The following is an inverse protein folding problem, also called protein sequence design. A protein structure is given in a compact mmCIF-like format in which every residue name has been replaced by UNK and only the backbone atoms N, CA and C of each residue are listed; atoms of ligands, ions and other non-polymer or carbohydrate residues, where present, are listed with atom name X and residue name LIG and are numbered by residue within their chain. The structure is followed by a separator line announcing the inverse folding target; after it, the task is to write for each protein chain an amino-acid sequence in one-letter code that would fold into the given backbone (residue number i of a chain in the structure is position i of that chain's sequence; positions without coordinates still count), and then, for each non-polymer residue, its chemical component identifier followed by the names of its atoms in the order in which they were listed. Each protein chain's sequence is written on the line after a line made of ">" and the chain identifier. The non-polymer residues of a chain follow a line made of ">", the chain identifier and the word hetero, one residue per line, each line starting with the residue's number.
data_IF_747449877453
#
_entry.id   IF_747449877453
#
_cell.length_a   1.000
_cell.length_b   1.000
_cell.length_c   1.000
_cell.angle_alpha   90.00
_cell.angle_beta   90.00
_cell.angle_gamma   90.00
#
_symmetry.space_group_name_H-M   'P 1'
#
loop_
_entity.id
_entity.type
_entity.pdbx_description
1 polymer ?
#
# COMPACT_ATOMS: atom_id res chain seq x y z
N UNK A 1 -11.92 -18.83 1.30
CA UNK A 1 -11.98 -17.71 0.29
C UNK A 1 -11.70 -16.69 1.02
N UNK A 2 -10.29 -16.15 0.25
CA UNK A 2 -8.82 -15.37 0.70
C UNK A 2 -9.41 -13.44 0.52
N UNK A 3 -9.97 -12.77 2.08
CA UNK A 3 -10.25 -11.36 1.52
C UNK A 3 -9.15 -10.73 1.79
N UNK A 4 -9.21 -9.24 1.64
CA UNK A 4 -8.52 -8.48 1.50
C UNK A 4 -8.35 -7.23 3.14
N UNK A 5 -7.92 -8.11 3.76
CA UNK A 5 -7.45 -7.51 5.05
C UNK A 5 -6.32 -6.17 5.57
N UNK A 6 -6.67 -5.29 6.09
CA UNK A 6 -6.02 -4.13 6.04
C UNK A 6 -4.22 -4.30 6.60
N UNK A 7 -4.04 -4.91 7.26
CA UNK A 7 -2.56 -5.80 7.56
C UNK A 7 -2.46 -7.43 7.51
N UNK A 8 -1.13 -7.96 7.69
CA UNK A 8 -0.91 -9.81 7.46
C UNK A 8 -1.98 -10.59 7.91
N UNK A 9 -2.27 -11.28 7.19
CA UNK A 9 -3.47 -12.26 7.25
C UNK A 9 -4.12 -12.72 8.36
N UNK A 10 -3.82 -12.15 9.50
CA UNK A 10 -4.65 -12.09 10.50
C UNK A 10 -5.17 -10.98 11.29
N UNK A 11 -5.86 -10.06 10.23
CA UNK A 11 -6.43 -8.60 10.59
C UNK A 11 -7.74 -8.96 10.27
N UNK A 12 -8.84 -8.75 11.21
CA UNK A 12 -10.56 -8.78 10.80
C UNK A 12 -11.05 -7.05 9.82
N UNK A 13 -9.67 -5.82 9.84
CA UNK A 13 -10.50 -5.03 9.45
C UNK A 13 -10.22 -5.08 8.00
N UNK A 14 -11.11 -4.36 6.96
CA UNK A 14 -10.97 -4.29 5.66
C UNK A 14 -9.69 -3.48 5.35
N UNK A 15 -9.30 -3.96 4.03
CA UNK A 15 -7.77 -2.76 3.39
C UNK A 15 -9.64 -1.84 2.45
N UNK A 16 -8.79 -0.48 2.79
CA UNK A 16 -9.15 0.54 2.41
C UNK A 16 -8.46 0.66 0.77
N UNK A 17 -8.87 -0.11 -0.19
CA UNK A 17 -8.13 -0.30 -1.55
C UNK A 17 -8.38 1.37 -2.66
N UNK A 18 -7.04 1.41 -3.02
CA UNK A 18 -6.99 2.99 -3.30
C UNK A 18 -6.26 2.72 -5.00
N UNK A 19 -5.68 1.30 -5.03
CA UNK A 19 -4.68 1.37 -6.51
C UNK A 19 -4.51 -0.40 -6.97
N UNK A 20 -4.52 -0.65 -8.14
CA UNK A 20 -4.68 -1.95 -8.58
C UNK A 20 -3.67 -1.63 -9.62
N UNK A 21 -2.66 -2.79 -9.78
CA UNK A 21 -1.70 -3.24 -11.11
C UNK A 21 -1.22 -4.61 -11.17
N UNK A 22 -0.91 -4.91 -12.46
CA UNK A 22 -0.21 -6.33 -12.78
C UNK A 22 0.87 -6.36 -12.76
N UNK A 23 1.60 -7.00 -12.00
CA UNK A 23 3.11 -7.65 -12.48
C UNK A 23 3.81 -8.56 -12.24
N UNK A 24 4.34 -9.34 -13.38
CA UNK A 24 4.97 -10.89 -13.26
C UNK A 24 3.63 -11.95 -13.02
N UNK A 25 2.60 -11.61 -13.36
CA UNK A 25 1.14 -12.12 -13.44
C UNK A 25 0.67 -12.49 -12.18
N UNK A 26 0.88 -11.52 -11.36
CA UNK A 26 0.14 -11.04 -9.53
C UNK A 26 -1.06 -9.79 -10.01
N UNK A 27 -1.91 -9.63 -9.70
CA UNK A 27 -2.51 -8.43 -8.88
C UNK A 27 -2.16 -8.10 -7.82
N UNK A 28 -1.36 -6.76 -8.12
CA UNK A 28 -0.77 -6.07 -7.06
C UNK A 28 -1.98 -4.93 -6.97
N UNK A 29 -2.88 -4.82 -5.24
CA UNK A 29 -3.71 -3.90 -4.50
C UNK A 29 -2.95 -3.05 -3.89
N UNK A 30 -2.99 -1.95 -3.25
CA UNK A 30 -2.79 -1.41 -2.06
C UNK A 30 -3.77 -0.16 -2.14
N UNK A 31 -3.36 0.35 -0.93
CA UNK A 31 -4.00 1.61 -0.08
C UNK A 31 -3.44 3.06 -0.68
N UNK A 32 -3.69 4.13 0.07
CA UNK A 32 -3.21 5.52 0.02
C UNK A 32 -1.53 5.54 0.17
N UNK A 33 -0.87 4.70 0.97
CA UNK A 33 0.69 4.58 1.10
C UNK A 33 1.12 5.34 2.34
N UNK A 34 0.28 6.11 2.86
CA UNK A 34 0.51 7.23 4.15
C UNK A 34 0.11 6.74 5.19
N UNK A 35 0.87 7.66 6.40
CA UNK A 35 0.28 6.78 7.93
C UNK A 35 -0.98 7.60 8.26
N UNK A 36 -1.98 7.04 8.60
CA UNK A 36 -2.87 7.51 9.45
C UNK A 36 -1.99 8.47 10.19
N UNK A 37 -2.40 9.69 10.77
CA UNK A 37 -2.03 10.55 12.36
C UNK A 37 -3.38 11.14 13.00
N UNK A 38 -3.16 11.36 13.76
CA UNK A 38 -4.45 11.97 14.93
C UNK A 38 -4.40 13.34 15.04
N UNK A 39 -5.56 13.50 13.83
CA UNK A 39 -5.44 15.17 13.74
C UNK A 39 -5.09 16.37 14.56
N UNK A 40 -5.46 16.10 15.94
CA UNK A 40 -5.24 17.29 17.21
C UNK A 40 -3.64 16.87 17.44
N UNK A 41 -2.84 15.70 17.60
CA UNK A 41 -1.83 15.88 17.96
C UNK A 41 -0.52 15.27 17.16
N UNK A 42 -0.84 15.05 15.62
CA UNK A 42 -0.02 15.29 14.44
C UNK A 42 1.20 13.26 14.94
N UNK A 43 0.40 12.85 16.17
CA UNK A 43 0.96 11.58 16.02
C UNK A 43 0.20 10.22 14.78
N UNK A 44 1.63 9.81 14.64
CA UNK A 44 0.82 8.58 13.97
C UNK A 44 0.45 7.65 14.26
N UNK A 45 -0.68 7.10 13.64
CA UNK A 45 -1.75 6.38 14.87
C UNK A 45 -1.53 4.77 14.06
N UNK A 46 -1.97 4.51 12.58
CA UNK A 46 -1.66 3.50 11.87
C UNK A 46 -0.90 3.71 10.35
N UNK A 47 -0.56 2.82 10.14
CA UNK A 47 0.70 2.40 8.77
C UNK A 47 -0.11 1.57 8.00
N UNK A 48 -1.66 0.96 8.36
CA UNK A 48 -2.04 0.12 7.38
C UNK A 48 -2.24 0.55 6.00
N UNK A 49 -2.75 1.47 5.51
CA UNK A 49 -2.65 1.83 4.40
C UNK A 49 -1.34 1.59 3.18
N UNK A 50 -0.22 1.50 3.96
CA UNK A 50 0.74 0.98 2.95
C UNK A 50 1.61 -0.81 2.93
N UNK A 51 0.04 -1.53 3.48
CA UNK A 51 0.21 -2.78 2.74
C UNK A 51 -0.22 -2.79 1.41
N UNK A 52 0.39 -4.03 0.77
CA UNK A 52 0.42 -4.56 -0.70
C UNK A 52 -0.32 -5.41 -0.31
N UNK A 53 -1.39 -6.02 -1.21
CA UNK A 53 -1.68 -7.32 -1.41
C UNK A 53 -1.10 -7.97 -2.42
N UNK A 54 -0.47 -8.76 -2.74
CA UNK A 54 -0.16 -9.57 -3.91
C UNK A 54 -0.96 -10.58 -4.31
N UNK A 55 -1.67 -10.75 -5.27
CA UNK A 55 -2.90 -11.83 -5.39
C UNK A 55 -2.69 -12.74 -6.96
N UNK A 56 -2.33 -14.05 -6.59
CA UNK A 56 -2.39 -14.97 -7.52
C UNK A 56 -3.16 -15.37 -8.43
N UNK A 57 -3.79 -15.79 -9.49
CA UNK A 57 -4.48 -15.81 -10.62
C UNK A 57 -5.64 -17.07 -10.35
N UNK A 58 -4.99 -17.63 -8.64
CA UNK A 58 -5.81 -18.46 -8.23
C UNK A 58 -6.60 -17.97 -6.91
N UNK A 59 -6.13 -16.78 -6.76
CA UNK A 59 -6.75 -16.04 -5.27
C UNK A 59 -6.04 -16.20 -4.20
N UNK A 60 -4.94 -16.52 -4.04
CA UNK A 60 -3.78 -16.87 -2.80
C UNK A 60 -3.12 -15.49 -2.73
N UNK A 61 -3.73 -14.89 -1.62
CA UNK A 61 -3.39 -13.37 -1.53
C UNK A 61 -1.79 -13.79 -0.20
N UNK A 62 -1.13 -12.72 -0.50
CA UNK A 62 0.10 -12.59 0.02
C UNK A 62 -0.26 -11.06 0.68
N UNK A 63 0.58 -10.58 2.30
CA UNK A 63 0.61 -9.23 2.37
C UNK A 63 1.85 -8.98 1.89
N UNK A 64 2.39 -7.72 1.49
CA UNK A 64 3.73 -6.90 1.61
C UNK A 64 3.71 -5.83 1.86
N UNK A 65 4.96 -5.99 3.42
CA UNK A 65 5.15 -4.66 3.85
C UNK A 65 5.79 -3.68 3.01
N UNK A 66 5.14 -2.14 2.71
CA UNK A 66 5.54 -1.34 1.88
C UNK A 66 5.76 -0.13 2.60
N UNK A 67 5.98 -0.22 3.43
CA UNK A 67 6.01 1.16 4.50
C UNK A 67 7.44 2.00 4.03
N UNK A 68 8.54 1.27 3.75
CA UNK A 68 9.89 1.61 3.49
C UNK A 68 9.66 2.38 1.94
N UNK A 69 9.48 1.81 1.18
CA UNK A 69 8.92 1.49 -0.49
C UNK A 69 7.83 3.05 -0.54
N UNK A 70 7.24 3.57 0.83
CA UNK A 70 6.00 4.72 0.09
C UNK A 70 6.96 5.47 0.68
N UNK A 71 7.55 5.56 2.23
CA UNK A 71 8.51 6.58 2.86
C UNK A 71 9.68 7.07 1.97
N UNK A 72 10.02 6.35 1.32
CA UNK A 72 11.24 6.02 0.35
C UNK A 72 10.67 7.27 -0.73
N UNK A 73 9.39 7.02 -1.44
CA UNK A 73 8.76 7.75 -2.49
C UNK A 73 8.04 8.94 -1.76
N UNK A 74 7.52 9.19 -0.63
CA UNK A 74 7.75 10.86 -0.14
C UNK A 74 8.73 11.66 -0.02
N UNK A 75 9.64 10.86 0.32
CA UNK A 75 11.21 11.40 0.62
C UNK A 75 11.17 12.47 -0.79
N UNK A 76 11.75 11.29 -1.45
CA UNK A 76 11.89 11.43 -3.20
C UNK A 76 11.63 12.44 -3.95
N UNK A 77 9.93 13.12 -3.63
CA UNK A 77 8.70 13.73 -3.80
C UNK A 77 9.28 15.11 -3.43
N UNK A 78 9.74 15.11 -2.45
CA UNK A 78 10.57 16.35 -1.51
C UNK A 78 9.19 16.73 -0.52
N UNK A 79 8.40 16.08 0.41
CA UNK A 79 7.30 15.69 1.38
C UNK A 79 7.99 15.27 2.78
N UNK A 80 9.16 14.82 2.85
CA UNK A 80 9.22 14.25 4.08
C UNK A 80 8.68 14.68 5.12
N UNK A 81 8.18 13.99 6.66
CA UNK A 81 7.54 14.25 7.73
C UNK A 81 7.85 15.89 8.25
N UNK A 82 6.48 16.48 8.39
CA UNK A 82 5.22 15.73 8.76
C UNK A 82 4.55 16.04 7.22
N UNK A 83 5.34 16.20 5.73
CA UNK A 83 4.38 16.03 4.47
C UNK A 83 3.84 14.96 4.33
N UNK A 84 3.13 14.46 3.21
CA UNK A 84 2.54 13.34 2.77
C UNK A 84 2.41 13.41 1.10
N UNK A 85 2.37 12.08 1.44
CA UNK A 85 1.92 11.81 -0.60
C UNK A 85 1.00 10.66 -0.68
N UNK A 86 -0.44 10.59 -1.29
CA UNK A 86 -1.23 9.78 -1.23
C UNK A 86 -0.45 9.02 -3.09
N UNK A 87 -0.98 7.66 -2.77
CA UNK A 87 -1.19 6.78 -4.12
C UNK A 87 -2.63 6.38 -4.12
N UNK A 88 -3.13 7.13 -5.58
CA UNK A 88 -4.42 6.57 -6.16
C UNK A 88 -4.28 5.71 -7.32
N UNK A 89 -3.33 5.40 -8.20
CA UNK A 89 -2.62 4.88 -9.00
C UNK A 89 -1.54 4.87 -9.43
N UNK A 90 -1.40 3.41 -10.00
CA UNK A 90 0.32 2.77 -9.56
C UNK A 90 0.01 2.13 -11.23
N UNK A 91 0.94 2.06 -12.07
CA UNK A 91 1.25 0.81 -13.19
C UNK A 91 2.48 0.58 -13.03
N UNK A 92 2.30 -0.75 -12.92
CA UNK A 92 3.86 -1.27 -14.06
C UNK A 92 4.27 -1.40 -15.07
N UNK A 93 4.96 -1.36 -15.56
CA UNK A 93 5.83 -1.84 -17.12
C UNK A 93 6.54 -2.92 -16.86
N UNK A 94 6.11 -3.74 -17.82
CA UNK A 94 6.56 -4.80 -18.53
C UNK A 94 8.39 -4.32 -19.37
N UNK A 95 7.74 -3.35 -20.06
CA UNK A 95 9.00 -3.30 -21.37
C UNK A 95 9.73 -2.07 -20.23
N UNK A 96 9.79 -0.88 -19.02
CA UNK A 96 10.51 -0.38 -18.60
C UNK A 96 10.97 -0.96 -17.33
N UNK A 97 10.64 -2.12 -17.05
CA UNK A 97 10.78 -3.16 -15.56
C UNK A 97 10.61 -1.73 -14.63
N UNK A 98 10.02 -0.73 -14.23
CA UNK A 98 9.26 -0.17 -13.23
C UNK A 98 8.00 0.61 -13.50
#
# INVERSE_FOLDING_TARGET
>A
MDFLNSEPEDSTSAMKVEWLTIKDGYLYVGGNGCEYRNEDTSKVVSEDPMWVKKISKKGKVASLDWRNISRSMRKKAGYDTPGYLEHEAVQWSDIKKR
#
